data_IF_723128684807
#
_entry.id   IF_723128684807
#
_cell.length_a   1.000
_cell.length_b   1.000
_cell.length_c   1.000
_cell.angle_alpha   90.00
_cell.angle_beta   90.00
_cell.angle_gamma   90.00
#
_symmetry.space_group_name_H-M   'P 1'
#
loop_
_entity.id
_entity.type
_entity.pdbx_description
1 polymer ?
#
# COMPACT_ATOMS: atom_id res chain seq x y z
N UNK A 1 -35.73 -63.94 -46.80
CA UNK A 1 -35.54 -62.44 -46.70
C UNK A 1 -34.41 -62.19 -46.10
N UNK A 2 -33.25 -61.51 -46.96
CA UNK A 2 -32.22 -62.08 -46.82
C UNK A 2 -31.27 -60.67 -46.32
N UNK A 3 -30.61 -60.80 -45.29
CA UNK A 3 -29.31 -60.15 -44.89
C UNK A 3 -28.91 -58.19 -45.24
N UNK A 4 -28.66 -58.03 -44.27
CA UNK A 4 -28.65 -56.75 -43.89
C UNK A 4 -26.82 -56.65 -43.79
N UNK A 5 -26.62 -56.53 -44.90
CA UNK A 5 -24.79 -56.24 -45.43
C UNK A 5 -23.62 -54.73 -44.46
N UNK A 6 -22.83 -55.17 -43.97
CA UNK A 6 -22.04 -54.18 -43.35
C UNK A 6 -21.16 -53.31 -44.69
N UNK A 7 -20.90 -52.55 -44.48
CA UNK A 7 -19.82 -51.45 -45.31
C UNK A 7 -20.13 -50.02 -45.05
N UNK A 8 -19.05 -49.34 -44.98
CA UNK A 8 -17.98 -49.31 -43.83
C UNK A 8 -17.67 -47.81 -43.37
N UNK A 9 -16.85 -47.75 -42.17
CA UNK A 9 -16.58 -46.44 -41.68
C UNK A 9 -15.83 -45.30 -42.74
N UNK A 10 -15.74 -44.58 -42.83
CA UNK A 10 -14.62 -43.90 -43.69
C UNK A 10 -15.19 -42.58 -43.43
N UNK A 11 -14.73 -41.43 -42.52
CA UNK A 11 -14.30 -39.89 -42.46
C UNK A 11 -13.44 -39.38 -41.39
N UNK A 12 -11.95 -39.25 -42.05
CA UNK A 12 -11.16 -38.03 -41.89
C UNK A 12 -10.74 -38.13 -40.08
N UNK A 13 -9.64 -37.64 -40.01
CA UNK A 13 -9.30 -37.37 -38.51
C UNK A 13 -9.05 -35.60 -39.32
N UNK A 14 -9.24 -34.99 -38.89
CA UNK A 14 -9.19 -33.46 -39.00
C UNK A 14 -7.84 -33.04 -37.23
N UNK A 15 -6.64 -33.66 -37.81
CA UNK A 15 -5.12 -33.35 -36.79
C UNK A 15 -5.56 -32.02 -36.84
N UNK A 16 -5.92 -31.37 -36.30
CA UNK A 16 -5.97 -29.69 -35.90
C UNK A 16 -4.62 -29.61 -34.85
N UNK A 17 -3.92 -29.75 -35.76
CA UNK A 17 -2.36 -29.18 -34.84
C UNK A 17 -2.72 -27.83 -34.31
N UNK A 18 -2.73 -28.02 -32.59
CA UNK A 18 -2.89 -26.48 -32.25
C UNK A 18 -1.45 -26.51 -31.75
N UNK A 19 -1.13 -25.56 -32.87
CA UNK A 19 0.63 -24.86 -32.23
C UNK A 19 0.05 -24.21 -30.89
N UNK A 20 0.28 -24.31 -30.02
CA UNK A 20 1.01 -24.38 -28.85
C UNK A 20 1.74 -23.36 -28.86
N UNK A 21 0.99 -21.61 -28.66
CA UNK A 21 2.14 -21.03 -28.36
C UNK A 21 2.19 -21.04 -26.67
N UNK A 22 3.20 -21.57 -26.49
CA UNK A 22 3.22 -21.45 -25.06
C UNK A 22 3.14 -19.76 -24.10
N UNK A 23 2.02 -20.20 -23.57
CA UNK A 23 1.54 -19.12 -22.67
C UNK A 23 2.89 -19.08 -21.77
N UNK A 24 3.22 -17.58 -21.58
CA UNK A 24 4.42 -17.45 -20.51
C UNK A 24 3.66 -17.03 -19.17
N UNK A 25 3.48 -18.33 -18.64
CA UNK A 25 2.94 -18.41 -16.96
C UNK A 25 3.38 -17.68 -16.36
N UNK A 26 4.72 -17.52 -15.93
CA UNK A 26 5.38 -17.35 -15.02
C UNK A 26 5.08 -16.29 -14.52
N UNK A 27 5.13 -15.93 -13.51
CA UNK A 27 4.42 -15.08 -12.14
C UNK A 27 5.53 -14.06 -11.69
N UNK A 28 5.43 -13.35 -10.73
CA UNK A 28 6.55 -12.96 -10.51
C UNK A 28 7.03 -13.37 -9.14
N UNK A 29 7.80 -14.18 -9.05
CA UNK A 29 8.33 -14.51 -7.31
C UNK A 29 9.37 -14.41 -6.84
N UNK A 30 9.03 -13.69 -5.24
CA UNK A 30 10.79 -13.91 -4.33
C UNK A 30 11.15 -14.51 -3.83
N UNK A 31 12.64 -14.80 -4.31
CA UNK A 31 13.38 -16.17 -3.74
C UNK A 31 14.61 -14.82 -2.59
N UNK A 32 13.77 -15.33 -1.47
CA UNK A 32 14.67 -14.84 -0.07
C UNK A 32 15.49 -15.59 0.14
N UNK A 33 16.66 -15.05 0.99
CA UNK A 33 17.99 -15.91 0.90
C UNK A 33 18.70 -15.56 2.62
N UNK A 34 17.99 -14.28 3.68
CA UNK A 34 18.55 -14.44 4.78
C UNK A 34 19.58 -13.64 4.71
N UNK A 35 20.13 -13.09 5.96
CA UNK A 35 20.96 -12.10 6.16
C UNK A 35 22.00 -12.11 4.87
N UNK A 36 22.89 -10.99 4.56
CA UNK A 36 23.72 -10.38 4.16
C UNK A 36 25.43 -11.08 4.18
N UNK A 37 26.20 -11.59 3.45
CA UNK A 37 26.79 -13.20 3.94
C UNK A 37 28.15 -11.70 4.11
N UNK A 38 28.74 -11.76 5.70
CA UNK A 38 30.00 -10.93 5.88
C UNK A 38 31.09 -10.93 4.85
N UNK A 39 31.35 -9.78 4.27
CA UNK A 39 32.75 -10.11 3.72
C UNK A 39 32.52 -9.41 2.20
N UNK A 40 33.98 -9.86 1.14
CA UNK A 40 34.05 -9.39 -0.37
C UNK A 40 32.96 -10.69 -0.87
N UNK A 41 31.32 -10.06 -1.10
CA UNK A 41 30.23 -11.30 -1.27
C UNK A 41 29.80 -10.20 -2.74
N UNK A 42 29.43 -10.80 -3.62
CA UNK A 42 28.81 -9.58 -4.50
C UNK A 42 27.55 -10.24 -4.70
N UNK A 43 26.56 -10.36 -4.45
CA UNK A 43 25.10 -10.75 -4.30
C UNK A 43 24.37 -11.23 -5.72
N UNK A 44 24.58 -10.15 -6.53
CA UNK A 44 24.34 -10.06 -7.88
C UNK A 44 24.95 -11.19 -8.89
N UNK A 45 26.06 -11.29 -9.19
CA UNK A 45 26.85 -12.47 -9.26
C UNK A 45 26.17 -13.81 -8.83
N UNK A 46 25.76 -13.91 -7.69
CA UNK A 46 25.46 -15.12 -6.64
C UNK A 46 24.23 -15.78 -7.32
N UNK A 47 23.22 -14.57 -7.32
CA UNK A 47 21.86 -14.51 -7.58
C UNK A 47 21.58 -15.18 -8.95
N UNK A 48 22.49 -14.32 -10.06
CA UNK A 48 22.59 -15.20 -11.42
C UNK A 48 23.10 -16.25 -11.66
N UNK A 49 23.67 -16.45 -10.95
CA UNK A 49 24.46 -18.03 -11.09
C UNK A 49 23.32 -18.97 -10.38
N UNK A 50 22.90 -18.23 -9.39
CA UNK A 50 21.49 -19.45 -8.57
C UNK A 50 20.72 -19.50 -9.56
N UNK A 51 20.08 -18.68 -9.95
CA UNK A 51 18.97 -18.32 -11.01
C UNK A 51 19.20 -19.22 -12.47
N UNK A 52 20.65 -18.97 -12.47
CA UNK A 52 20.96 -20.15 -13.87
C UNK A 52 21.13 -21.54 -13.80
N UNK A 53 21.35 -21.68 -12.66
CA UNK A 53 20.70 -23.44 -12.09
C UNK A 53 19.18 -24.14 -12.77
N UNK A 54 18.96 -22.80 -12.48
CA UNK A 54 17.17 -23.50 -12.56
C UNK A 54 16.76 -23.34 -13.83
N UNK A 55 16.70 -21.87 -14.81
CA UNK A 55 16.80 -21.31 -15.75
C UNK A 55 17.55 -21.57 -16.85
N UNK A 56 18.67 -21.69 -16.80
CA UNK A 56 20.15 -21.90 -17.91
C UNK A 56 20.15 -20.27 -18.38
N UNK A 57 20.52 -20.43 -19.71
CA UNK A 57 21.02 -18.97 -20.62
C UNK A 57 20.04 -17.95 -20.03
N UNK A 58 18.75 -18.41 -19.73
CA UNK A 58 17.93 -17.62 -19.78
C UNK A 58 17.53 -16.46 -18.28
N UNK A 59 18.26 -16.96 -17.40
CA UNK A 59 18.32 -16.42 -15.83
C UNK A 59 18.90 -14.78 -16.03
N UNK A 60 19.16 -14.32 -16.79
CA UNK A 60 19.49 -12.72 -16.77
C UNK A 60 18.62 -12.26 -17.14
N UNK A 61 17.24 -12.81 -17.94
CA UNK A 61 16.50 -11.82 -18.74
C UNK A 61 15.43 -12.26 -17.18
N UNK A 62 15.29 -13.15 -16.72
CA UNK A 62 14.35 -13.64 -15.75
C UNK A 62 14.41 -12.72 -14.33
N UNK A 63 15.42 -12.40 -14.13
CA UNK A 63 16.05 -11.58 -12.55
C UNK A 63 15.36 -10.28 -13.04
N UNK A 64 14.64 -10.34 -12.10
CA UNK A 64 14.24 -8.75 -12.03
C UNK A 64 14.88 -7.84 -10.84
N UNK A 65 15.11 -8.37 -9.95
CA UNK A 65 15.79 -7.64 -9.06
C UNK A 65 16.65 -8.32 -8.00
N UNK A 66 17.95 -7.93 -7.52
CA UNK A 66 18.74 -8.80 -6.49
C UNK A 66 19.16 -7.84 -5.55
N UNK A 67 18.84 -8.07 -4.20
CA UNK A 67 18.99 -7.63 -2.82
C UNK A 67 19.87 -7.73 -1.95
N UNK A 68 20.92 -7.13 -2.17
CA UNK A 68 22.27 -7.42 -1.72
C UNK A 68 23.23 -6.77 -0.42
N UNK A 69 22.39 -5.45 0.24
CA UNK A 69 22.56 -4.40 1.02
C UNK A 69 22.54 -4.64 2.33
N UNK A 70 21.27 -5.03 2.58
CA UNK A 70 20.67 -5.63 4.28
C UNK A 70 20.46 -6.92 4.28
N UNK A 71 20.24 -7.44 3.14
CA UNK A 71 19.46 -9.13 2.84
C UNK A 71 19.90 -9.27 1.74
N UNK A 72 19.97 -11.33 1.59
CA UNK A 72 19.94 -12.01 0.72
C UNK A 72 18.84 -12.21 0.04
N UNK A 73 19.30 -12.34 -1.51
CA UNK A 73 17.82 -12.62 -2.07
C UNK A 73 17.72 -11.50 -3.37
N UNK A 74 16.44 -12.44 -4.18
CA UNK A 74 16.21 -11.96 -5.64
C UNK A 74 14.61 -12.11 -5.85
N UNK A 75 14.40 -11.48 -6.95
CA UNK A 75 13.06 -11.47 -7.69
C UNK A 75 13.17 -11.75 -8.80
N UNK A 76 12.28 -12.97 -9.94
CA UNK A 76 12.21 -13.58 -10.57
C UNK A 76 11.04 -13.63 -11.85
N UNK A 77 10.83 -14.11 -12.82
CA UNK A 77 9.41 -14.42 -13.03
C UNK A 77 9.79 -16.15 -13.14
N UNK A 78 9.02 -16.43 -12.59
CA UNK A 78 9.58 -17.66 -12.38
C UNK A 78 7.76 -18.50 -12.90
N UNK A 79 8.00 -19.45 -13.50
CA UNK A 79 7.09 -20.42 -13.27
C UNK A 79 6.61 -21.41 -12.08
N UNK A 80 5.66 -21.65 -11.40
CA UNK A 80 5.59 -22.11 -10.20
C UNK A 80 6.10 -23.59 -9.86
N UNK A 81 6.71 -24.05 -10.81
CA UNK A 81 7.56 -25.20 -10.70
C UNK A 81 9.47 -25.07 -10.87
N UNK A 82 9.68 -23.72 -11.07
CA UNK A 82 10.92 -23.03 -11.22
C UNK A 82 11.15 -22.41 -9.57
N UNK A 83 9.85 -21.67 -9.22
CA UNK A 83 9.70 -21.35 -8.02
C UNK A 83 9.81 -22.21 -7.02
N UNK A 84 9.54 -23.43 -6.83
CA UNK A 84 9.39 -24.43 -6.08
C UNK A 84 10.85 -25.03 -6.46
N UNK A 85 11.84 -24.73 -7.44
CA UNK A 85 13.21 -25.53 -7.58
C UNK A 85 13.82 -24.64 -6.76
N UNK A 86 13.82 -23.43 -7.25
CA UNK A 86 14.17 -22.49 -6.32
C UNK A 86 14.23 -22.44 -4.56
N UNK A 87 12.91 -22.78 -3.91
CA UNK A 87 12.73 -22.76 -2.99
C UNK A 87 13.49 -23.66 -2.12
N UNK A 88 14.15 -25.22 -3.11
CA UNK A 88 15.06 -26.35 -2.34
C UNK A 88 16.33 -26.08 -2.84
N UNK A 89 16.86 -24.63 -3.04
CA UNK A 89 18.57 -24.89 -2.64
C UNK A 89 19.06 -23.68 -1.36
N UNK A 90 20.26 -24.32 -1.48
CA UNK A 90 20.98 -24.60 0.05
C UNK A 90 20.90 -22.74 -0.35
N UNK A 91 20.92 -22.03 0.95
CA UNK A 91 20.57 -20.32 1.06
C UNK A 91 19.44 -19.75 0.50
N UNK A 92 18.45 -20.53 -0.37
CA UNK A 92 16.83 -20.14 0.07
C UNK A 92 16.20 -20.34 1.18
N UNK A 93 15.58 -19.21 1.25
CA UNK A 93 15.10 -19.53 2.91
C UNK A 93 13.27 -19.64 2.50
N UNK A 94 12.91 -19.09 1.56
CA UNK A 94 11.30 -18.47 0.70
C UNK A 94 11.31 -17.74 -0.61
N UNK A 95 9.87 -18.89 -1.41
CA UNK A 95 9.62 -18.67 -2.38
C UNK A 95 8.08 -17.93 -2.70
N UNK A 96 7.72 -16.97 -2.89
CA UNK A 96 6.57 -16.62 -3.00
C UNK A 96 5.49 -15.44 -4.03
N UNK A 97 4.23 -15.06 -4.54
CA UNK A 97 3.61 -14.13 -5.62
C UNK A 97 2.88 -13.10 -4.64
N UNK A 98 2.70 -11.62 -5.75
CA UNK A 98 2.07 -10.51 -5.47
C UNK A 98 0.78 -10.21 -5.60
N UNK A 99 0.25 -8.93 -5.25
CA UNK A 99 -0.90 -8.58 -4.95
C UNK A 99 -1.55 -6.66 -4.57
N UNK A 100 -2.42 -5.84 -4.31
CA UNK A 100 -3.42 -5.12 -4.17
C UNK A 100 -4.93 -4.49 -2.84
N UNK A 101 -4.86 -3.37 -2.53
CA UNK A 101 -6.42 -3.16 -1.16
C UNK A 101 -6.90 -1.31 -1.60
N UNK A 102 -8.16 -0.94 -0.57
CA UNK A 102 -9.09 0.20 -0.54
C UNK A 102 -9.46 1.66 0.98
N UNK A 103 -10.17 2.97 1.00
CA UNK A 103 -10.52 3.95 1.57
C UNK A 103 -11.92 4.68 2.42
N UNK A 104 -11.86 5.08 3.30
CA UNK A 104 -12.86 5.98 4.27
C UNK A 104 -13.30 7.54 5.09
N UNK A 105 -14.03 8.45 5.38
CA UNK A 105 -14.05 9.39 6.20
C UNK A 105 -15.39 10.60 5.90
N UNK A 106 -16.80 11.19 6.64
CA UNK A 106 -17.08 12.33 7.59
C UNK A 106 -17.75 12.36 8.34
N UNK A 107 -18.32 11.21 9.57
CA UNK A 107 -19.08 11.07 10.26
C UNK A 107 -18.62 10.33 12.09
N UNK A 108 -17.15 9.97 11.92
CA UNK A 108 -16.59 8.84 12.28
C UNK A 108 -16.12 9.92 13.66
N UNK A 109 -15.80 10.94 13.95
CA UNK A 109 -15.42 11.58 15.33
C UNK A 109 -16.20 11.78 16.25
N UNK A 110 -17.47 12.72 15.39
CA UNK A 110 -18.53 12.25 16.52
C UNK A 110 -19.36 11.02 16.98
N UNK A 111 -19.09 10.37 16.33
CA UNK A 111 -19.35 8.79 16.83
C UNK A 111 -18.57 8.14 17.78
N UNK A 112 -17.38 8.66 17.77
CA UNK A 112 -16.29 8.53 18.72
C UNK A 112 -16.52 9.50 20.46
N UNK A 113 -17.60 10.45 20.31
CA UNK A 113 -17.74 10.79 21.48
C UNK A 113 -16.57 12.23 21.03
N UNK A 114 -15.71 12.38 20.40
CA UNK A 114 -14.68 13.33 19.95
C UNK A 114 -15.49 14.34 18.61
N UNK A 115 -16.07 15.35 19.04
CA UNK A 115 -16.79 16.62 17.98
C UNK A 115 -15.59 17.43 18.04
N UNK A 116 -16.27 18.49 17.67
CA UNK A 116 -15.18 19.51 16.99
C UNK A 116 -14.78 20.35 18.44
N UNK A 117 -15.71 20.08 19.59
CA UNK A 117 -15.00 21.34 20.70
C UNK A 117 -14.27 20.75 21.42
N UNK A 118 -14.10 19.65 21.86
CA UNK A 118 -13.57 19.11 22.01
C UNK A 118 -11.98 20.06 22.76
N UNK A 119 -12.21 19.83 24.12
CA UNK A 119 -10.66 20.62 24.51
C UNK A 119 -9.08 19.85 24.19
N UNK A 120 -8.48 20.93 22.97
CA UNK A 120 -7.14 20.39 22.49
C UNK A 120 -5.75 20.89 23.35
N UNK A 121 -5.06 19.83 23.41
CA UNK A 121 -3.45 20.02 24.28
C UNK A 121 -3.11 21.49 23.29
N UNK A 122 -2.57 22.66 24.10
CA UNK A 122 -1.36 23.78 23.34
C UNK A 122 -0.50 23.16 22.32
N UNK A 123 0.12 22.16 22.92
CA UNK A 123 1.26 21.34 22.81
C UNK A 123 0.67 20.75 20.84
N UNK A 124 -0.44 20.31 20.31
CA UNK A 124 -0.79 19.86 19.72
C UNK A 124 -0.51 20.53 18.25
N UNK A 125 -0.18 21.74 18.00
CA UNK A 125 0.57 22.20 16.82
C UNK A 125 2.07 22.15 16.71
N UNK A 126 2.54 21.29 17.88
CA UNK A 126 3.97 21.10 17.55
C UNK A 126 3.97 19.52 17.61
N UNK A 127 2.80 18.92 17.42
CA UNK A 127 2.72 17.09 17.01
C UNK A 127 3.11 17.16 15.48
N UNK A 128 4.33 16.59 14.81
CA UNK A 128 4.64 16.08 14.00
C UNK A 128 3.92 14.65 13.13
N UNK A 129 3.18 14.45 12.53
CA UNK A 129 2.54 13.07 11.89
C UNK A 129 2.89 12.89 10.49
N UNK A 130 4.07 11.38 10.57
CA UNK A 130 4.83 11.07 9.47
C UNK A 130 3.62 10.32 8.78
N UNK A 131 3.38 10.51 7.25
CA UNK A 131 2.29 9.76 7.02
C UNK A 131 3.35 8.86 5.48
N UNK A 132 3.14 8.07 5.50
CA UNK A 132 3.57 6.69 4.48
C UNK A 132 2.70 6.23 4.15
N UNK A 133 2.32 6.75 2.48
CA UNK A 133 1.28 6.38 2.07
C UNK A 133 1.57 6.78 0.38
N UNK A 134 0.81 7.07 -0.25
CA UNK A 134 0.05 7.43 -1.72
C UNK A 134 1.27 8.79 -2.08
N UNK A 135 1.27 9.57 -1.09
CA UNK A 135 1.90 11.06 -1.19
C UNK A 135 0.61 12.04 -0.88
N UNK A 136 0.49 13.04 -0.88
CA UNK A 136 -0.67 13.97 -0.74
C UNK A 136 -0.96 14.75 -1.77
N UNK A 137 -2.44 15.54 -1.57
CA UNK A 137 -3.19 16.49 -2.38
C UNK A 137 -2.85 18.09 -1.34
N UNK A 138 -1.76 18.84 -1.69
CA UNK A 138 -1.33 19.43 -1.06
C UNK A 138 -2.44 21.20 -1.18
N UNK A 139 -3.52 21.13 -2.27
CA UNK A 139 -4.43 22.03 -2.22
C UNK A 139 -5.51 21.72 -2.06
N UNK A 140 -5.43 20.10 -1.00
CA UNK A 140 -6.70 20.40 -0.24
C UNK A 140 -7.51 21.27 0.92
N UNK A 141 -8.30 21.79 0.85
CA UNK A 141 -8.83 22.56 2.10
C UNK A 141 -8.27 21.95 3.20
N UNK A 142 -8.27 20.59 3.24
CA UNK A 142 -8.02 19.68 4.25
C UNK A 142 -6.29 20.01 5.08
N UNK A 143 -5.67 20.82 4.32
CA UNK A 143 -3.99 21.30 4.19
C UNK A 143 -3.99 22.73 4.27
N UNK A 144 -5.07 23.48 4.37
CA UNK A 144 -4.45 24.63 4.83
C UNK A 144 -3.65 24.80 6.14
N UNK A 145 -3.07 25.88 6.14
CA UNK A 145 -1.99 26.08 6.71
C UNK A 145 -2.55 27.86 7.69
N UNK A 146 -3.67 28.28 7.30
CA UNK A 146 -4.49 29.54 7.86
C UNK A 146 -4.24 29.07 9.42
N UNK A 147 -3.95 29.96 10.43
CA UNK A 147 -3.65 30.12 11.58
C UNK A 147 -2.64 29.12 12.01
N UNK A 148 -1.36 28.49 11.07
CA UNK A 148 -0.35 27.94 11.39
C UNK A 148 0.95 28.92 11.41
N UNK A 149 1.54 28.69 13.04
CA UNK A 149 2.73 29.38 13.08
C UNK A 149 4.09 28.42 12.29
N UNK A 150 5.11 29.14 12.06
CA UNK A 150 6.56 28.42 11.55
C UNK A 150 6.58 27.12 11.93
N UNK A 151 6.70 26.22 11.02
CA UNK A 151 7.59 24.41 12.06
C UNK A 151 8.25 24.06 12.85
N UNK A 152 7.94 23.61 13.77
CA UNK A 152 8.56 23.61 15.06
C UNK A 152 9.94 23.47 15.02
N UNK A 153 11.00 23.85 15.68
CA UNK A 153 12.35 23.97 15.35
C UNK A 153 12.90 22.80 16.10
N UNK A 154 12.14 21.68 16.19
CA UNK A 154 13.05 20.28 15.96
C UNK A 154 12.74 19.78 15.06
N UNK A 155 11.96 19.76 14.29
CA UNK A 155 11.97 19.78 12.71
C UNK A 155 13.11 19.24 11.68
N UNK A 156 13.42 18.55 11.13
CA UNK A 156 14.28 18.37 10.26
C UNK A 156 14.49 17.84 8.61
N UNK A 157 13.16 18.05 8.48
CA UNK A 157 12.94 17.34 7.22
C UNK A 157 12.69 18.14 6.33
N UNK A 158 12.74 17.96 4.80
CA UNK A 158 12.89 18.57 4.05
C UNK A 158 11.10 18.59 3.06
N UNK A 159 11.11 19.66 2.30
CA UNK A 159 10.26 19.41 1.13
C UNK A 159 10.84 18.98 -0.19
N UNK A 160 10.51 18.10 -0.88
CA UNK A 160 10.85 18.03 -2.39
C UNK A 160 9.94 18.77 -3.44
N UNK A 161 10.53 19.73 -3.91
CA UNK A 161 9.24 20.65 -4.89
C UNK A 161 9.24 20.51 -6.19
N UNK A 162 9.38 19.05 -6.67
CA UNK A 162 9.18 18.73 -8.26
C UNK A 162 7.43 18.44 -8.40
N UNK A 163 7.33 18.92 -9.94
CA UNK A 163 6.44 18.81 -10.06
C UNK A 163 4.86 19.61 -9.95
N UNK A 164 5.40 21.40 -9.34
CA UNK A 164 4.58 21.87 -9.09
C UNK A 164 3.72 21.40 -6.93
N UNK A 165 5.24 20.50 -6.66
CA UNK A 165 4.52 20.87 -5.28
C UNK A 165 5.50 21.95 -4.30
N UNK A 166 4.76 22.17 -3.34
CA UNK A 166 5.01 23.19 -2.22
C UNK A 166 4.41 22.57 -0.62
N UNK A 167 5.06 22.91 0.38
CA UNK A 167 4.76 22.53 1.30
C UNK A 167 4.64 24.15 1.77
N UNK A 168 3.84 23.87 3.23
CA UNK A 168 3.16 25.11 3.95
C UNK A 168 3.82 24.79 5.24
N UNK A 169 2.98 25.64 6.44
CA UNK A 169 3.25 25.62 7.70
C UNK A 169 2.20 24.54 8.06
N UNK A 170 1.47 23.59 7.22
CA UNK A 170 0.59 22.25 8.13
C UNK A 170 1.51 21.41 7.59
N UNK A 171 1.24 21.31 5.79
CA UNK A 171 2.55 20.20 4.94
C UNK A 171 3.36 20.34 5.43
N UNK A 172 4.25 20.45 6.14
CA UNK A 172 5.65 20.80 6.55
C UNK A 172 6.75 20.10 6.04
N UNK A 173 6.96 18.63 5.58
CA UNK A 173 7.82 17.87 4.87
C UNK A 173 7.05 17.07 4.07
N UNK A 174 7.61 17.18 2.67
CA UNK A 174 7.34 16.35 1.63
C UNK A 174 8.64 15.39 0.87
N UNK A 175 8.53 14.37 0.76
CA UNK A 175 9.46 13.44 0.50
C UNK A 175 8.60 12.10 -0.40
N UNK A 176 9.09 11.61 -1.58
CA UNK A 176 9.13 10.19 -2.36
C UNK A 176 9.85 9.72 -2.23
N UNK A 177 9.90 8.23 -2.67
CA UNK A 177 10.09 7.04 -2.35
C UNK A 177 10.32 5.92 -3.72
N UNK A 178 11.31 6.62 -4.58
CA UNK A 178 11.03 5.21 -6.04
C UNK A 178 12.17 4.95 -6.08
N UNK A 179 12.92 4.15 -5.51
CA UNK A 179 14.37 3.58 -5.68
C UNK A 179 14.38 2.59 -7.27
N UNK A 180 13.56 1.86 -7.85
CA UNK A 180 13.22 1.46 -9.21
C UNK A 180 13.65 2.75 -10.06
N UNK A 181 13.20 3.68 -10.08
CA UNK A 181 13.28 4.84 -10.55
C UNK A 181 12.16 5.02 -12.23
N UNK A 182 11.44 3.79 -11.62
CA UNK A 182 10.46 3.08 -13.21
C UNK A 182 8.87 3.98 -12.11
N UNK A 183 8.57 4.80 -13.04
CA UNK A 183 6.64 5.38 -13.09
C UNK A 183 6.00 5.23 -13.93
N UNK A 184 4.71 5.01 -13.53
CA UNK A 184 3.52 4.89 -14.35
C UNK A 184 3.18 6.50 -14.84
N UNK A 185 3.30 6.17 -16.71
CA UNK A 185 2.56 7.48 -17.21
C UNK A 185 1.37 8.03 -16.14
N UNK A 186 0.70 7.60 -15.16
CA UNK A 186 -0.41 8.13 -14.40
C UNK A 186 0.20 8.49 -12.92
N UNK A 187 1.55 8.45 -12.56
CA UNK A 187 2.29 9.06 -11.48
C UNK A 187 3.35 10.38 -11.87
N UNK A 188 3.10 11.02 -10.92
CA UNK A 188 3.63 12.32 -10.36
C UNK A 188 5.40 11.67 -9.34
N UNK A 189 6.19 12.35 -10.51
CA UNK A 189 8.16 12.65 -9.90
C UNK A 189 7.56 13.28 -8.90
N UNK A 190 6.59 13.15 -7.74
CA UNK A 190 6.94 14.40 -6.99
C UNK A 190 6.13 13.57 -5.32
N UNK A 191 5.82 14.59 -4.33
CA UNK A 191 5.48 13.49 -3.35
C UNK A 191 3.84 13.66 -3.13
N UNK A 192 3.57 14.28 -4.65
CA UNK A 192 2.01 14.93 -4.53
C UNK A 192 0.86 13.30 -5.44
N UNK A 193 0.17 13.32 -5.02
CA UNK A 193 -0.57 12.32 -4.62
C UNK A 193 -1.80 12.07 -5.81
N UNK A 194 -1.47 10.97 -6.31
CA UNK A 194 -2.41 10.38 -7.88
C UNK A 194 -2.92 9.74 -7.74
N UNK A 195 -3.31 8.57 -6.77
CA UNK A 195 -4.42 7.91 -6.56
C UNK A 195 -5.67 8.79 -5.17
N UNK A 196 -5.18 9.01 -4.17
CA UNK A 196 -5.79 9.71 -3.10
C UNK A 196 -5.88 9.02 -2.06
N UNK A 197 -5.36 8.05 -1.92
CA UNK A 197 -5.19 6.88 -0.54
C UNK A 197 -4.52 8.36 0.69
N UNK A 198 -3.40 8.88 0.32
CA UNK A 198 -2.62 9.59 1.38
C UNK A 198 -3.57 10.49 1.41
N UNK A 199 -3.84 11.32 0.49
CA UNK A 199 -4.23 12.25 0.53
C UNK A 199 -6.15 11.88 2.16
N UNK A 200 -6.62 10.80 1.43
CA UNK A 200 -7.61 10.78 2.19
C UNK A 200 -7.31 10.16 3.71
N UNK A 201 -5.75 9.39 4.16
CA UNK A 201 -5.27 8.72 5.09
C UNK A 201 -5.02 10.15 6.15
N UNK A 202 -4.48 11.42 5.40
CA UNK A 202 -3.54 12.33 5.89
C UNK A 202 -4.65 13.44 6.56
N UNK A 203 -5.94 13.69 5.62
CA UNK A 203 -6.88 14.26 6.48
C UNK A 203 -7.78 13.65 7.29
N UNK A 204 -7.80 12.02 7.47
CA UNK A 204 -8.46 11.75 8.48
C UNK A 204 -7.56 11.92 10.00
N UNK A 205 -6.36 11.70 9.77
CA UNK A 205 -5.53 11.73 10.69
C UNK A 205 -5.51 13.02 11.35
N UNK A 206 -5.31 13.92 10.69
CA UNK A 206 -4.63 15.87 11.15
C UNK A 206 -5.02 16.73 9.93
N UNK A 207 -6.82 16.06 9.72
CA UNK A 207 -7.20 17.28 8.25
C UNK A 207 -7.40 18.34 9.38
N UNK A 208 -7.58 20.12 8.57
CA UNK A 208 -8.16 20.97 9.49
C UNK A 208 -9.79 20.98 9.35
N UNK A 209 -10.36 21.65 9.63
CA UNK A 209 -11.96 21.66 9.51
C UNK A 209 -12.29 22.24 7.87
N UNK A 210 -12.90 21.49 7.51
CA UNK A 210 -13.76 21.76 6.30
C UNK A 210 -15.02 21.54 6.27
N UNK A 211 -15.83 22.99 5.98
CA UNK A 211 -17.11 23.12 6.40
C UNK A 211 -17.99 22.76 5.23
N UNK A 212 -19.32 22.00 4.89
CA UNK A 212 -19.63 21.94 3.78
C UNK A 212 -19.35 20.64 3.20
N UNK A 213 -18.30 19.69 3.65
CA UNK A 213 -17.85 18.77 2.64
C UNK A 213 -18.69 17.44 2.19
N UNK A 214 -18.67 17.17 1.00
CA UNK A 214 -19.70 16.31 1.22
C UNK A 214 -19.13 15.42 -0.54
N UNK A 215 -19.52 14.36 -0.85
CA UNK A 215 -19.38 13.35 -2.19
C UNK A 215 -20.17 13.77 -2.61
N UNK A 216 -20.79 14.95 -3.78
CA UNK A 216 -21.87 14.68 -4.44
C UNK A 216 -23.07 14.83 -3.64
N UNK A 217 -23.23 15.69 -2.33
CA UNK A 217 -23.94 15.63 -1.54
C UNK A 217 -24.37 14.32 -0.61
N UNK A 218 -23.70 13.32 -0.32
CA UNK A 218 -23.35 12.29 0.41
C UNK A 218 -22.75 12.67 1.50
N UNK A 219 -23.09 12.69 2.80
CA UNK A 219 -22.17 12.51 4.06
C UNK A 219 -21.93 14.19 4.34
N UNK A 220 -22.76 14.70 3.50
CA UNK A 220 -22.71 16.10 4.35
C UNK A 220 -22.65 16.66 5.74
N UNK A 221 -21.45 17.76 5.87
CA UNK A 221 -21.41 17.94 7.12
C UNK A 221 -19.53 18.44 7.14
N UNK A 222 -19.31 18.77 8.75
CA UNK A 222 -17.50 19.00 8.88
C UNK A 222 -16.96 18.46 8.74
N UNK A 223 -15.69 18.51 7.78
CA UNK A 223 -14.64 17.18 7.69
C UNK A 223 -13.92 17.80 8.72
N UNK A 224 -13.32 17.20 9.50
CA UNK A 224 -12.21 17.00 10.23
C UNK A 224 -11.22 15.74 10.75
N UNK A 225 -9.99 16.09 11.17
CA UNK A 225 -8.94 14.88 11.19
C UNK A 225 -8.57 15.00 12.86
N UNK A 226 -8.47 13.55 13.32
CA UNK A 226 -8.19 13.46 14.75
C UNK A 226 -7.50 14.58 15.84
N UNK A 227 -6.49 15.46 15.04
CA UNK A 227 -5.50 16.52 15.48
C UNK A 227 -5.00 17.54 14.46
N UNK A 228 -6.52 18.19 14.21
CA UNK A 228 -6.18 19.37 12.96
C UNK A 228 -5.30 20.28 13.19
N UNK A 229 -4.64 20.59 14.39
CA UNK A 229 -3.52 21.61 15.13
C UNK A 229 -2.16 20.85 14.39
N UNK A 230 -2.05 19.36 14.32
CA UNK A 230 -0.77 18.70 14.12
C UNK A 230 -0.45 19.31 12.63
N UNK A 231 1.40 18.76 12.63
CA UNK A 231 1.66 19.42 11.70
C UNK A 231 1.92 17.78 10.55
N UNK A 232 1.95 17.82 9.19
CA UNK A 232 2.04 16.64 8.18
C UNK A 232 3.35 16.72 7.74
N UNK A 233 4.15 15.64 8.02
CA UNK A 233 5.04 14.92 7.27
C UNK A 233 4.45 13.75 5.99
N UNK A 234 4.78 13.82 4.92
CA UNK A 234 4.79 13.11 3.91
C UNK A 234 5.75 12.60 3.28
N UNK A 235 5.23 11.18 3.48
CA UNK A 235 6.38 10.08 2.69
C UNK A 235 5.81 9.54 1.74
N UNK A 236 6.06 9.46 0.53
CA UNK A 236 5.11 8.97 -0.96
C UNK A 236 6.10 7.82 -0.83
N UNK A 237 5.52 6.65 -0.72
CA UNK A 237 6.27 5.28 -0.81
C UNK A 237 5.30 4.23 -1.60
N UNK A 238 3.77 4.45 -1.83
CA UNK A 238 3.20 4.12 -2.65
C UNK A 238 3.00 4.66 -3.87
N UNK A 239 2.79 3.77 -5.28
CA UNK A 239 2.62 4.14 -6.52
C UNK A 239 1.75 3.41 -7.58
N UNK A 240 0.81 3.79 -8.22
CA UNK A 240 0.31 2.99 -9.04
C UNK A 240 0.38 1.42 -9.39
N UNK A 241 1.73 0.88 -9.16
CA UNK A 241 2.01 -0.58 -8.93
C UNK A 241 2.13 -0.91 -7.60
N UNK A 242 1.98 -0.11 -6.55
CA UNK A 242 1.83 -0.32 -5.03
C UNK A 242 2.97 -0.03 -4.36
N UNK A 243 3.21 -0.46 -2.97
CA UNK A 243 4.59 0.12 -2.38
C UNK A 243 5.90 -0.66 -2.21
N UNK A 244 6.77 -0.14 -2.48
CA UNK A 244 8.10 -1.35 -2.26
C UNK A 244 8.85 -1.50 -0.91
N UNK A 245 8.99 -2.47 -0.32
CA UNK A 245 9.52 -2.56 0.93
C UNK A 245 11.20 -1.94 1.02
N UNK A 246 12.10 -1.64 -0.15
CA UNK A 246 12.55 -0.86 -0.35
C UNK A 246 12.79 0.70 0.21
N UNK A 247 11.46 1.18 0.02
CA UNK A 247 10.87 2.71 -0.22
C UNK A 247 10.09 2.89 0.99
N UNK A 248 9.23 2.09 1.53
CA UNK A 248 8.93 1.90 3.12
C UNK A 248 10.20 2.12 3.63
N UNK A 249 11.33 1.12 3.97
CA UNK A 249 12.26 1.24 4.59
C UNK A 249 13.04 2.83 4.73
N UNK A 250 13.41 3.15 3.72
CA UNK A 250 13.79 4.51 3.20
C UNK A 250 12.89 5.60 3.84
N UNK A 251 11.87 5.43 3.89
CA UNK A 251 10.74 6.90 4.61
C UNK A 251 10.66 6.47 5.72
N UNK A 252 10.82 5.28 6.69
CA UNK A 252 10.95 5.42 7.94
C UNK A 252 12.34 5.44 8.17
N UNK A 253 13.66 5.31 7.61
CA UNK A 253 14.49 6.33 7.88
C UNK A 253 14.88 7.48 7.98
N UNK A 254 13.99 7.80 7.11
CA UNK A 254 13.96 9.43 6.98
C UNK A 254 12.97 10.13 7.92
N UNK A 255 11.57 9.63 8.26
CA UNK A 255 10.89 10.06 9.54
C UNK A 255 11.55 9.96 10.70
N UNK A 256 11.83 8.98 10.91
CA UNK A 256 12.77 8.76 12.06
C UNK A 256 13.56 10.03 12.47
N UNK A 257 14.65 9.99 11.30
CA UNK A 257 15.73 11.08 11.82
C UNK A 257 15.08 12.64 11.28
N UNK A 258 13.90 12.89 10.66
CA UNK A 258 13.22 14.31 10.58
C UNK A 258 12.55 14.79 11.85
N UNK A 259 12.77 13.60 12.51
CA UNK A 259 12.11 13.58 14.07
C UNK A 259 10.26 14.12 14.31
N UNK A 260 9.76 13.01 13.31
CA UNK A 260 8.01 13.03 13.39
C UNK A 260 8.01 11.99 14.94
N UNK A 261 6.65 12.77 15.56
CA UNK A 261 5.94 12.45 16.72
C UNK A 261 5.65 11.14 16.99
N UNK A 262 4.72 10.30 15.65
CA UNK A 262 4.32 9.56 15.47
C UNK A 262 3.74 9.38 13.88
N UNK A 263 4.22 7.85 13.72
CA UNK A 263 3.76 7.66 11.74
C UNK A 263 2.60 6.82 11.87
N UNK A 264 1.94 7.24 10.77
CA UNK A 264 0.81 6.65 10.10
C UNK A 264 1.01 5.49 8.95
N UNK A 265 0.72 4.50 8.58
CA UNK A 265 0.98 4.13 8.02
C UNK A 265 -0.07 2.98 7.43
N UNK A 266 -0.99 3.22 6.73
CA UNK A 266 -1.84 2.18 5.53
C UNK A 266 -1.85 1.09 4.83
N UNK A 267 -0.67 0.69 5.21
CA UNK A 267 -0.29 -0.46 4.15
C UNK A 267 0.25 -1.64 4.94
N UNK A 268 0.19 -2.46 4.54
CA UNK A 268 0.17 -3.74 4.79
C UNK A 268 0.61 -5.00 3.71
N UNK A 269 1.29 -5.83 4.50
CA UNK A 269 1.40 -7.03 3.27
C UNK A 269 -0.16 -8.03 2.88
N UNK A 270 -0.12 -9.16 2.11
CA UNK A 270 -1.19 -9.97 2.13
C UNK A 270 -1.72 -10.84 3.62
N UNK A 271 -0.45 -11.04 4.16
CA UNK A 271 -0.35 -12.29 5.55
C UNK A 271 0.63 -11.73 6.31
N UNK A 272 0.86 -11.83 7.48
CA UNK A 272 1.48 -12.10 8.33
C UNK A 272 2.66 -12.95 8.08
N UNK A 273 3.95 -12.27 8.03
CA UNK A 273 5.18 -12.95 7.97
C UNK A 273 6.14 -12.43 9.04
N UNK A 274 7.75 -13.07 9.21
CA UNK A 274 8.12 -13.15 10.64
C UNK A 274 8.65 -11.43 10.46
N UNK A 275 8.97 -11.23 11.98
CA UNK A 275 9.10 -9.75 12.03
C UNK A 275 10.25 -9.32 11.32
N UNK A 276 11.50 -10.06 10.97
CA UNK A 276 12.85 -9.88 10.38
C UNK A 276 12.53 -9.56 8.99
N UNK A 277 11.16 -10.21 8.57
CA UNK A 277 10.91 -10.14 6.75
C UNK A 277 9.64 -9.06 6.63
N UNK A 278 9.53 -8.42 7.77
CA UNK A 278 8.54 -7.57 7.40
C UNK A 278 9.11 -6.46 7.35
N UNK A 279 9.45 -5.55 6.32
CA UNK A 279 9.97 -3.65 6.39
C UNK A 279 9.28 -3.22 7.70
N UNK A 280 7.80 -3.51 7.68
CA UNK A 280 6.99 -2.13 8.38
C UNK A 280 7.68 -2.35 10.08
N UNK A 281 7.40 -4.30 10.31
CA UNK A 281 7.52 -4.41 11.74
C UNK A 281 9.73 -3.91 11.92
N UNK A 282 10.27 -3.68 10.93
CA UNK A 282 11.74 -3.67 11.40
C UNK A 282 11.68 -2.14 11.29
N UNK A 283 11.03 -1.38 10.05
CA UNK A 283 10.86 0.62 10.20
C UNK A 283 10.32 0.50 11.55
N UNK A 284 8.94 0.29 12.14
CA UNK A 284 8.67 0.86 13.23
C UNK A 284 9.29 0.29 14.72
N UNK A 285 10.22 -0.91 14.59
CA UNK A 285 10.85 -1.60 15.60
C UNK A 285 12.04 0.00 16.37
N UNK A 286 12.74 0.00 14.78
CA UNK A 286 13.70 1.37 14.79
C UNK A 286 12.77 2.46 15.51
N UNK A 287 11.43 3.10 14.38
CA UNK A 287 10.95 3.89 15.30
C UNK A 287 10.60 3.80 16.75
N UNK A 288 10.07 2.63 16.94
CA UNK A 288 9.71 2.61 18.49
C UNK A 288 11.23 2.81 19.84
N UNK A 289 12.31 1.94 19.25
CA UNK A 289 13.13 2.63 20.21
C UNK A 289 13.48 3.88 20.37
N UNK A 290 13.29 5.05 19.27
CA UNK A 290 13.41 6.41 19.38
C UNK A 290 12.25 7.01 20.22
N UNK A 291 11.08 6.18 20.61
CA UNK A 291 9.92 6.71 20.97
C UNK A 291 8.50 7.20 20.62
N UNK A 292 8.90 6.48 18.64
CA UNK A 292 7.78 7.20 17.85
C UNK A 292 6.85 5.50 17.48
N UNK A 293 5.50 6.26 18.24
CA UNK A 293 4.54 5.17 18.35
C UNK A 293 4.33 4.87 16.58
N UNK A 294 4.25 3.72 16.02
CA UNK A 294 3.64 3.35 14.83
C UNK A 294 1.94 2.71 14.71
N UNK A 295 1.12 3.37 14.28
CA UNK A 295 0.12 3.11 13.98
C UNK A 295 0.19 2.62 12.55
N UNK A 296 -0.41 1.08 12.68
CA UNK A 296 -0.78 0.28 11.11
C UNK A 296 -1.94 -0.10 11.27
N UNK A 297 -2.71 -0.56 9.86
CA UNK A 297 -4.02 -1.22 9.68
C UNK A 297 -3.67 -2.87 9.58
N UNK A 298 -4.50 -3.16 10.30
CA UNK A 298 -4.73 -4.96 10.48
C UNK A 298 -4.13 -5.74 9.39
N UNK A 299 -4.99 -5.33 8.37
CA UNK A 299 -5.49 -5.59 6.74
C UNK A 299 -6.89 -5.79 6.75
N UNK A 300 -6.88 -5.95 5.23
CA UNK A 300 -8.46 -5.94 5.07
C UNK A 300 -8.93 -7.65 4.41
N UNK A 301 -8.06 -8.52 4.95
CA UNK A 301 -7.87 -9.73 4.37
C UNK A 301 -8.47 -11.14 5.26
N UNK A 302 -9.63 -10.76 6.48
CA UNK A 302 -10.85 -11.32 6.44
C UNK A 302 -11.93 -11.81 5.94
N UNK A 303 -12.77 -12.44 6.48
CA UNK A 303 -12.95 -12.50 8.04
C UNK A 303 -12.61 -13.47 8.87
N UNK A 304 -11.67 -14.67 8.25
CA UNK A 304 -11.08 -15.83 8.89
C UNK A 304 -10.02 -15.77 9.56
N UNK A 305 -9.86 -16.58 10.71
CA UNK A 305 -9.23 -16.25 11.83
C UNK A 305 -7.13 -16.06 10.94
N UNK A 306 -6.47 -15.84 11.83
CA UNK A 306 -5.37 -15.03 11.77
C UNK A 306 -4.71 -14.92 10.27
N UNK A 307 -5.94 -13.59 9.50
CA UNK A 307 -6.06 -13.15 8.40
C UNK A 307 -5.22 -12.00 8.34
N UNK A 308 -4.66 -11.43 9.54
CA UNK A 308 -4.11 -10.06 10.50
C UNK A 308 -2.50 -10.38 9.20
N UNK A 309 -2.31 -9.00 8.80
CA UNK A 309 -0.62 -9.45 8.44
C UNK A 309 0.49 -7.85 9.34
N UNK A 310 -0.18 -6.61 9.99
CA UNK A 310 0.43 -6.08 10.57
C UNK A 310 0.54 -6.68 12.46
N UNK A 311 1.21 -7.40 12.37
CA UNK A 311 1.29 -7.91 14.24
C UNK A 311 2.49 -7.83 14.51
N UNK A 312 3.35 -6.75 14.68
CA UNK A 312 4.63 -6.82 15.35
C UNK A 312 3.53 -6.14 16.76
N UNK A 313 4.36 -6.64 18.10
CA UNK A 313 4.27 -6.20 18.87
C UNK A 313 4.29 -4.73 19.24
N UNK A 314 5.41 -3.99 18.93
CA UNK A 314 5.81 -2.69 19.29
C UNK A 314 4.84 -1.77 18.44
N UNK A 315 3.48 -2.15 17.15
CA UNK A 315 3.19 -1.04 16.57
C UNK A 315 1.62 -1.38 17.38
N UNK A 316 0.76 -0.42 16.89
CA UNK A 316 -0.70 -0.09 17.16
C UNK A 316 -1.31 -0.67 16.03
N UNK A 317 -1.75 -2.16 15.60
CA UNK A 317 -2.56 -2.54 15.01
C UNK A 317 -4.00 -2.47 15.12
N UNK A 318 -4.82 -1.36 13.79
CA UNK A 318 -5.90 -0.95 14.04
C UNK A 318 -7.13 -1.96 13.33
N UNK A 319 -7.86 -2.60 14.09
CA UNK A 319 -8.57 -3.33 13.07
C UNK A 319 -10.02 -1.91 12.63
N UNK A 320 -10.81 -2.79 11.05
CA UNK A 320 -11.70 -1.95 11.26
C UNK A 320 -13.17 -2.10 11.22
N UNK A 321 -14.24 -1.38 12.66
CA UNK A 321 -15.10 -1.55 12.55
C UNK A 321 -16.57 -0.70 11.88
N UNK A 322 -17.92 -0.88 11.72
CA UNK A 322 -18.81 -0.02 11.46
C UNK A 322 -19.03 1.22 12.37
N UNK A 323 -19.44 2.11 11.63
CA UNK A 323 -20.22 3.27 12.77
C UNK A 323 -21.97 3.49 12.48
N UNK A 324 -22.60 4.05 13.26
CA UNK A 324 -23.64 4.23 12.62
C UNK A 324 -24.11 4.94 11.75
N UNK A 325 -23.43 6.05 11.01
CA UNK A 325 -24.12 6.14 9.32
C UNK A 325 -23.96 4.52 7.90
N UNK A 326 -24.90 4.82 7.71
CA UNK A 326 -25.01 3.58 6.37
C UNK A 326 -25.49 4.39 5.18
N UNK A 327 -24.53 4.31 4.21
CA UNK A 327 -25.35 4.75 3.18
C UNK A 327 -26.13 3.69 2.50
N UNK A 328 -27.57 4.10 2.20
CA UNK A 328 -28.51 3.52 0.86
C UNK A 328 -29.15 3.64 0.37
N UNK A 329 -29.07 3.28 -1.04
CA UNK A 329 -30.15 3.64 -2.53
C UNK A 329 -30.92 2.51 -2.19
N UNK A 330 -31.75 3.38 -2.62
CA UNK A 330 -33.52 2.71 -2.63
C UNK A 330 -33.75 2.76 -4.22
N UNK A 331 -34.32 1.37 -4.45
CA UNK A 331 -34.28 1.00 -5.58
C UNK A 331 -35.92 0.97 -5.82
N UNK A 332 -36.49 1.29 -6.82
CA UNK A 332 -37.79 1.04 -7.39
C UNK A 332 -37.70 0.19 -8.43
N UNK A 333 -38.39 -0.95 -8.58
CA UNK A 333 -38.42 -1.86 -9.58
C UNK A 333 -39.67 -1.53 -10.52
N UNK A 334 -39.82 -2.18 -11.93
CA UNK A 334 -40.97 -1.36 -13.12
C UNK A 334 -42.52 -2.11 -12.03
N UNK A 335 -42.16 -2.97 -11.54
CA UNK A 335 -43.15 -3.63 -10.74
C UNK A 335 -43.78 -2.62 -9.57
N UNK A 336 -43.20 -1.67 -9.54
CA UNK A 336 -43.73 -0.94 -7.93
C UNK A 336 -42.59 -1.16 -6.74
N UNK A 337 -41.73 -2.26 -6.61
CA UNK A 337 -41.26 -2.82 -5.46
C UNK A 337 -40.41 -2.14 -5.23
N UNK A 338 -39.90 -1.43 -3.85
CA UNK A 338 -38.32 -0.80 -3.56
C UNK A 338 -37.88 -1.27 -2.65
N UNK A 339 -36.52 -1.57 -2.89
CA UNK A 339 -35.82 -2.29 -2.19
C UNK A 339 -34.50 -1.27 -1.25
N UNK A 340 -34.07 -1.17 -0.47
CA UNK A 340 -32.59 -0.60 0.13
C UNK A 340 -31.40 -1.38 -0.37
N UNK A 341 -30.72 -0.81 -0.47
CA UNK A 341 -29.34 -1.61 -1.33
C UNK A 341 -28.52 -0.76 -1.04
N UNK A 342 -27.12 -1.55 -0.58
CA UNK A 342 -25.61 -0.56 0.29
C UNK A 342 -25.14 0.11 -0.84
N UNK A 343 -25.28 1.00 -1.60
CA UNK A 343 -24.59 1.95 -2.36
C UNK A 343 -24.04 3.22 -2.27
N UNK A 344 -22.72 3.46 -2.55
CA UNK A 344 -22.71 5.44 -2.58
C UNK A 344 -23.08 5.60 -3.38
N UNK A 345 -24.62 5.83 -3.66
CA UNK A 345 -24.81 6.47 -5.30
C UNK A 345 -25.90 8.09 -4.39
N UNK A 346 -25.65 8.70 -4.92
CA UNK A 346 -27.25 9.56 -5.11
C UNK A 346 -28.15 9.16 -6.44
N UNK A 347 -29.68 9.49 -5.40
CA UNK A 347 -30.89 8.79 -7.14
C UNK A 347 -30.65 10.03 -7.52
N UNK A 348 -30.61 9.39 -9.20
CA UNK A 348 -30.20 10.59 -9.79
C UNK A 348 -31.82 10.02 -10.58
N UNK A 349 -32.87 11.24 -10.46
CA UNK A 349 -34.10 10.73 -11.01
C UNK A 349 -33.87 10.93 -12.20
N UNK A 350 -34.17 10.56 -13.54
CA UNK A 350 -34.36 10.83 -14.89
C UNK A 350 -35.48 11.79 -15.06
#
# INVERSE_FOLDING_TARGET
MASKIFLPFLLLLCLSAGNGALVDDRKEYIVYMGDRPTGKFSATSFHTSMLHQVLGRSASDHLLHSYHRSFNGFVAKLTHDEAQRLKGMQGVMSVFPNGKKQLHTTRSWDFMGFSEHVKRATTESDIIVGMLDTGIWPESQSFSDENFGPPPKKWKGSCQTSSNFTCNNKIIGAKFYRSDKKFSPFDFKSPRDSEGHGTHTSSTAAGGLVSKASLFGLGFGTAIGGVPSARIAVYKICWFDGCADADILAAFDDAIADGVDIISISVGSFSAVNYFEDTIAIGSFHAMKKGILTSNSAGNSGPDAASLANVAPWTLSVAASTIDRKFVTRVKLGNGEVYAVSSISKCIRP
#
